data_IF_086948145612
#
_entry.id   IF_086948145612
#
_cell.length_a   1.000
_cell.length_b   1.000
_cell.length_c   1.000
_cell.angle_alpha   90.00
_cell.angle_beta   90.00
_cell.angle_gamma   90.00
#
_symmetry.space_group_name_H-M   'P 1'
#
loop_
_entity.id
_entity.type
_entity.pdbx_description
1 polymer ?
#
# COMPACT_ATOMS: atom_id res chain seq x y z
N UNK A 1 21.55 -58.94 -27.31
CA UNK A 1 20.41 -58.88 -26.03
C UNK A 1 19.56 -57.48 -26.04
N UNK A 2 18.52 -57.53 -26.19
CA UNK A 2 17.96 -55.77 -26.80
C UNK A 2 17.05 -55.57 -25.17
N UNK A 3 17.36 -54.83 -24.58
CA UNK A 3 16.90 -54.00 -22.85
C UNK A 3 15.34 -53.86 -23.88
N UNK A 4 14.08 -54.49 -23.15
CA UNK A 4 12.93 -54.20 -23.24
C UNK A 4 12.61 -53.37 -22.04
N UNK A 5 12.68 -51.48 -22.09
CA UNK A 5 12.04 -51.18 -20.91
C UNK A 5 10.72 -50.99 -20.76
N UNK A 6 10.43 -51.43 -19.54
CA UNK A 6 8.88 -51.57 -18.97
C UNK A 6 8.21 -50.18 -19.69
N UNK A 7 6.98 -50.43 -20.13
CA UNK A 7 6.31 -48.42 -20.84
C UNK A 7 6.16 -48.11 -19.04
N UNK A 8 5.80 -48.69 -18.08
CA UNK A 8 5.58 -48.59 -16.88
C UNK A 8 6.95 -47.85 -16.56
N UNK A 9 8.29 -48.12 -16.57
CA UNK A 9 9.34 -47.55 -16.49
C UNK A 9 9.65 -46.37 -17.10
N UNK A 10 9.05 -46.35 -18.39
CA UNK A 10 9.50 -45.64 -19.45
C UNK A 10 8.35 -44.23 -18.90
N UNK A 11 7.24 -44.44 -18.76
CA UNK A 11 6.14 -43.46 -18.16
C UNK A 11 6.48 -42.81 -17.07
N UNK A 12 6.90 -43.43 -16.21
CA UNK A 12 7.46 -42.82 -14.92
C UNK A 12 8.92 -41.81 -14.98
N UNK A 13 9.85 -42.32 -15.85
CA UNK A 13 10.78 -41.79 -16.17
C UNK A 13 10.30 -40.37 -16.54
N UNK A 14 9.85 -39.89 -17.86
CA UNK A 14 9.11 -39.09 -18.30
C UNK A 14 8.36 -38.40 -17.88
N UNK A 15 7.54 -38.56 -16.65
CA UNK A 15 6.71 -37.71 -15.60
C UNK A 15 7.84 -37.11 -14.76
N UNK A 16 9.07 -38.13 -14.07
CA UNK A 16 10.02 -37.20 -13.61
C UNK A 16 10.92 -35.58 -13.97
N UNK A 17 10.79 -36.77 -15.38
CA UNK A 17 11.60 -35.54 -16.56
C UNK A 17 10.78 -34.05 -16.34
N UNK A 18 9.48 -34.39 -16.81
CA UNK A 18 8.53 -33.36 -16.58
C UNK A 18 8.47 -32.92 -15.11
N UNK A 19 9.08 -33.14 -14.01
CA UNK A 19 8.60 -32.72 -12.61
C UNK A 19 9.47 -31.75 -12.73
N UNK A 20 11.16 -32.24 -13.23
CA UNK A 20 11.96 -31.51 -13.29
C UNK A 20 12.22 -30.13 -13.82
N UNK A 21 11.19 -30.15 -14.75
CA UNK A 21 11.63 -28.98 -15.94
C UNK A 21 10.68 -28.11 -15.45
N UNK A 22 9.80 -28.51 -14.51
CA UNK A 22 8.87 -27.01 -13.87
C UNK A 22 9.11 -26.28 -12.72
N UNK A 23 8.94 -25.23 -13.45
CA UNK A 23 9.81 -24.01 -12.48
C UNK A 23 9.41 -23.94 -11.15
N UNK A 24 10.56 -24.00 -10.65
CA UNK A 24 9.76 -24.12 -8.85
C UNK A 24 9.19 -22.74 -8.52
N UNK A 25 7.81 -23.60 -7.62
CA UNK A 25 6.93 -22.21 -7.46
C UNK A 25 6.98 -20.88 -6.63
N UNK A 26 8.45 -21.01 -5.82
CA UNK A 26 9.13 -20.50 -5.04
C UNK A 26 9.39 -19.34 -5.82
N UNK A 27 9.89 -19.00 -7.57
CA UNK A 27 10.51 -17.92 -8.01
C UNK A 27 9.28 -16.81 -8.50
N UNK A 28 8.05 -16.60 -8.37
CA UNK A 28 6.98 -15.72 -7.92
C UNK A 28 6.49 -15.13 -6.76
N UNK A 29 7.18 -15.19 -5.97
CA UNK A 29 7.69 -14.13 -4.62
C UNK A 29 9.41 -13.76 -4.64
N UNK A 30 9.96 -14.13 -5.39
CA UNK A 30 11.27 -14.14 -5.55
C UNK A 30 11.49 -12.52 -6.63
N UNK A 31 10.79 -11.41 -7.16
CA UNK A 31 10.80 -10.47 -7.41
C UNK A 31 10.80 -10.09 -5.90
N UNK A 32 12.09 -8.79 -5.42
CA UNK A 32 12.08 -7.84 -4.51
C UNK A 32 10.39 -7.25 -5.16
N UNK A 33 9.84 -6.75 -3.99
CA UNK A 33 8.76 -5.50 -4.45
C UNK A 33 9.83 -4.38 -5.31
N UNK A 34 9.44 -4.14 -5.93
CA UNK A 34 9.69 -2.34 -6.20
C UNK A 34 9.06 -1.72 -5.43
N UNK A 35 9.36 -1.57 -4.16
CA UNK A 35 7.82 -1.44 -3.36
C UNK A 35 8.26 -0.24 -2.77
N UNK A 36 7.54 0.73 -3.00
CA UNK A 36 7.48 2.26 -2.46
C UNK A 36 7.28 2.02 -0.43
N UNK A 37 8.22 3.17 -0.22
CA UNK A 37 8.40 3.40 1.23
C UNK A 37 7.45 4.36 1.42
N UNK A 38 6.49 4.69 2.40
CA UNK A 38 5.25 5.50 2.85
C UNK A 38 5.10 6.21 4.08
N UNK A 39 6.13 7.19 4.45
CA UNK A 39 5.85 7.63 5.52
C UNK A 39 4.98 8.79 6.17
N UNK A 40 3.90 9.03 7.10
CA UNK A 40 3.00 9.76 7.17
C UNK A 40 3.77 11.10 8.03
N UNK A 41 3.79 12.30 7.98
CA UNK A 41 4.30 12.90 8.54
C UNK A 41 3.17 14.81 8.92
N UNK A 42 2.94 14.38 10.31
CA UNK A 42 1.61 15.84 10.57
C UNK A 42 2.99 16.77 10.15
N UNK A 43 1.73 17.83 9.98
CA UNK A 43 1.48 19.01 8.94
C UNK A 43 2.19 19.79 10.24
N UNK A 44 2.13 20.25 11.44
CA UNK A 44 3.00 20.50 12.13
C UNK A 44 4.24 20.53 12.75
N UNK A 45 4.65 19.43 12.06
CA UNK A 45 5.24 19.11 12.29
C UNK A 45 6.82 19.77 11.99
N UNK A 46 7.91 19.81 12.43
CA UNK A 46 9.30 20.40 11.74
C UNK A 46 10.37 19.52 10.93
N UNK A 47 9.69 17.88 10.37
CA UNK A 47 10.01 17.84 8.99
C UNK A 47 9.16 17.72 8.08
N UNK A 48 7.67 18.92 8.21
CA UNK A 48 6.95 18.81 7.26
C UNK A 48 7.23 20.52 6.27
N UNK A 49 6.95 20.35 4.94
CA UNK A 49 7.53 21.95 4.35
C UNK A 49 6.55 23.03 4.66
N UNK A 50 5.12 22.32 5.19
CA UNK A 50 4.58 23.63 5.85
C UNK A 50 5.12 24.04 7.10
N UNK A 51 5.83 22.95 7.69
CA UNK A 51 5.95 23.52 9.27
C UNK A 51 6.61 25.43 9.46
N UNK A 52 5.90 26.22 10.14
CA UNK A 52 5.71 27.35 10.11
C UNK A 52 6.92 27.98 11.28
N UNK A 53 8.23 28.28 10.92
CA UNK A 53 9.34 28.55 12.06
C UNK A 53 8.72 29.24 12.86
N UNK A 54 7.91 30.94 12.60
CA UNK A 54 7.15 32.25 13.38
C UNK A 54 6.29 31.44 13.83
N UNK A 55 5.47 30.39 13.78
CA UNK A 55 4.76 30.08 14.76
C UNK A 55 5.07 29.99 16.12
N UNK A 56 3.66 30.24 17.10
CA UNK A 56 3.92 29.62 18.16
C UNK A 56 2.85 28.67 18.45
N UNK A 57 3.43 28.08 19.72
CA UNK A 57 2.29 26.59 19.70
C UNK A 57 0.80 26.78 19.45
N UNK A 58 0.53 27.95 20.28
CA UNK A 58 -0.58 28.08 20.61
C UNK A 58 -1.59 28.33 19.40
N UNK A 59 -0.62 29.29 18.15
CA UNK A 59 -1.21 29.19 16.95
C UNK A 59 -1.54 28.02 16.33
N UNK A 60 -0.31 27.10 16.23
CA UNK A 60 -0.54 25.78 15.51
C UNK A 60 -1.62 25.32 16.09
N UNK A 61 -1.58 25.25 17.19
CA UNK A 61 -3.09 24.69 18.09
C UNK A 61 -4.21 24.73 17.35
N UNK A 62 -4.34 26.34 17.61
CA UNK A 62 -5.76 26.87 16.91
C UNK A 62 -6.12 26.95 15.30
N UNK A 63 -4.76 26.52 14.73
CA UNK A 63 -4.95 26.16 13.41
C UNK A 63 -5.60 25.22 13.04
N UNK A 64 -4.79 23.73 13.96
CA UNK A 64 -5.21 22.57 13.56
C UNK A 64 -6.62 22.37 14.40
N UNK A 65 -7.58 22.77 15.42
CA UNK A 65 -8.60 23.46 16.01
C UNK A 65 -9.67 23.88 14.52
N UNK A 66 -9.26 24.91 13.79
CA UNK A 66 -9.98 25.28 12.76
C UNK A 66 -9.98 24.24 11.47
N UNK A 67 -8.76 23.83 11.27
CA UNK A 67 -9.01 22.73 10.26
C UNK A 67 -9.68 21.14 10.33
N UNK A 68 -9.87 21.02 11.31
CA UNK A 68 -10.51 19.95 11.87
C UNK A 68 -11.98 20.31 12.39
N UNK A 69 -12.73 21.71 12.46
CA UNK A 69 -13.64 22.26 12.39
C UNK A 69 -14.42 22.14 10.84
N UNK A 70 -13.10 22.39 9.66
CA UNK A 70 -13.44 22.74 8.36
C UNK A 70 -14.15 20.94 7.75
N UNK A 71 -13.44 20.20 8.23
CA UNK A 71 -13.06 18.35 7.78
C UNK A 71 -13.96 18.46 8.70
N UNK A 72 -14.91 18.32 9.54
CA UNK A 72 -15.43 17.78 10.11
C UNK A 72 -17.09 18.52 9.46
N UNK A 73 -17.59 19.71 8.89
CA UNK A 73 -18.69 20.26 7.97
C UNK A 73 -18.37 19.34 6.72
N UNK A 74 -17.12 19.57 6.30
CA UNK A 74 -16.73 18.61 4.89
C UNK A 74 -17.55 17.13 4.86
N UNK A 75 -16.96 16.26 6.37
CA UNK A 75 -17.66 14.57 6.09
C UNK A 75 -19.10 14.79 6.51
N UNK A 76 -19.69 15.68 7.14
CA UNK A 76 -20.98 15.76 7.66
C UNK A 76 -21.92 16.40 5.57
N UNK A 77 -21.11 16.77 5.24
CA UNK A 77 -21.28 16.87 3.86
C UNK A 77 -21.62 15.80 2.55
N UNK A 78 -20.57 15.13 2.95
CA UNK A 78 -21.08 13.77 2.71
C UNK A 78 -21.55 12.85 3.07
N UNK A 79 -21.91 12.62 4.35
CA UNK A 79 -23.01 11.93 4.32
C UNK A 79 -24.70 12.37 4.32
N UNK A 80 -24.44 13.62 3.94
CA UNK A 80 -26.26 14.28 3.24
C UNK A 80 -26.38 13.67 2.60
N UNK A 81 -26.06 12.60 2.00
CA UNK A 81 -26.79 12.82 0.66
C UNK A 81 -26.44 11.24 0.21
N UNK A 82 -26.04 10.26 0.76
CA UNK A 82 -25.83 8.70 0.70
C UNK A 82 -26.47 7.47 1.38
N UNK A 83 -26.91 6.60 1.04
CA UNK A 83 -28.07 5.57 1.74
C UNK A 83 -27.14 4.22 1.56
N UNK A 84 -25.91 4.42 0.81
CA UNK A 84 -25.52 2.73 0.48
C UNK A 84 -23.84 3.54 0.80
N UNK A 85 -23.50 2.00 1.25
CA UNK A 85 -22.27 1.64 1.60
C UNK A 85 -21.08 2.62 1.66
N UNK A 86 -20.86 2.50 3.13
CA UNK A 86 -19.33 3.63 3.68
C UNK A 86 -18.05 2.60 3.12
N UNK A 87 -18.03 3.32 2.07
CA UNK A 87 -16.44 3.40 1.54
C UNK A 87 -15.87 4.90 1.57
N UNK A 88 -14.23 5.02 1.80
CA UNK A 88 -13.88 6.28 1.85
C UNK A 88 -12.94 6.32 1.01
N UNK A 89 -12.94 7.11 -0.35
CA UNK A 89 -11.84 6.92 -1.29
C UNK A 89 -10.53 8.08 -0.39
N UNK A 90 -9.32 7.30 -0.61
CA UNK A 90 -7.90 7.94 -0.21
C UNK A 90 -8.14 9.17 -0.76
N UNK A 91 -8.65 10.28 -0.71
CA UNK A 91 -8.06 11.36 -1.77
C UNK A 91 -7.16 12.42 -1.30
N UNK A 92 -5.98 12.95 -2.08
CA UNK A 92 -5.15 13.36 -1.86
C UNK A 92 -6.06 15.22 -1.07
N UNK A 93 -6.04 15.53 0.00
CA UNK A 93 -6.13 17.07 0.78
C UNK A 93 -5.50 17.65 1.42
N UNK A 94 -5.94 18.82 1.87
CA UNK A 94 -5.09 19.54 3.21
C UNK A 94 -4.93 19.34 4.23
N UNK A 95 -5.03 17.65 4.45
CA UNK A 95 -5.44 17.11 5.91
C UNK A 95 -4.32 17.51 6.68
N UNK A 96 -4.29 16.94 8.09
CA UNK A 96 -3.59 17.11 9.11
C UNK A 96 -2.33 16.18 8.91
N UNK A 97 -1.83 15.02 7.77
CA UNK A 97 -0.86 14.45 7.54
C UNK A 97 -0.43 14.31 6.02
N UNK A 98 1.25 14.47 5.72
CA UNK A 98 1.63 15.18 4.68
C UNK A 98 1.66 13.35 4.06
N UNK A 99 2.01 13.23 3.09
CA UNK A 99 2.65 11.83 2.44
C UNK A 99 3.80 11.92 2.10
N UNK A 100 4.88 10.78 2.59
CA UNK A 100 6.22 11.42 1.82
C UNK A 100 6.60 9.99 1.01
N UNK A 101 6.63 9.70 -0.16
CA UNK A 101 6.69 8.90 -0.88
C UNK A 101 8.08 8.42 -1.19
N UNK A 102 8.16 7.09 -0.95
CA UNK A 102 9.72 7.08 -1.71
C UNK A 102 9.82 5.89 -2.46
N UNK A 103 10.56 5.82 -3.85
CA UNK A 103 10.37 4.50 -4.54
C UNK A 103 11.98 3.40 -4.41
#
# INVERSE_FOLDING_TARGET
MAAFFSPLAFSLLLQLLLLAILPNPTTIFASKPLGFSMDLIHRDSSLSPLYDLSSTLAQRAEQAALRFMLRSRSIASWFANTTSMISSPVMAGPGELLMKLSL
#
